data_IF_235934521010
#
_entry.id   IF_235934521010
#
_cell.length_a   1.000
_cell.length_b   1.000
_cell.length_c   1.000
_cell.angle_alpha   90.00
_cell.angle_beta   90.00
_cell.angle_gamma   90.00
#
_symmetry.space_group_name_H-M   'P 1'
#
loop_
_entity.id
_entity.type
_entity.pdbx_description
1 polymer ?
#
# COMPACT_ATOMS: atom_id res chain seq x y z
N UNK A 1 -38.82 5.25 18.91
CA UNK A 1 -37.96 6.00 20.43
C UNK A 1 -36.36 6.27 20.00
N UNK A 2 -36.27 7.56 19.56
CA UNK A 2 -34.84 8.09 19.38
C UNK A 2 -33.66 7.95 20.31
N UNK A 3 -32.97 6.89 20.13
CA UNK A 3 -31.78 7.21 21.50
C UNK A 3 -31.25 8.39 21.47
N UNK A 4 -30.83 8.85 22.63
CA UNK A 4 -30.14 10.17 22.59
C UNK A 4 -28.44 10.50 22.28
N UNK A 5 -28.37 10.96 20.57
CA UNK A 5 -27.25 10.66 19.87
C UNK A 5 -25.88 10.80 20.88
N UNK A 6 -24.61 10.29 21.08
CA UNK A 6 -23.47 10.26 21.26
C UNK A 6 -22.69 11.48 20.87
N UNK A 7 -22.09 12.56 21.18
CA UNK A 7 -21.18 13.43 20.75
C UNK A 7 -20.01 12.46 20.13
N UNK A 8 -19.59 11.88 20.76
CA UNK A 8 -18.44 10.60 20.55
C UNK A 8 -18.10 10.23 19.08
N UNK A 9 -19.64 9.98 18.54
CA UNK A 9 -19.58 9.56 17.13
C UNK A 9 -19.33 9.88 16.39
N UNK A 10 -20.03 11.56 16.13
CA UNK A 10 -20.08 12.29 15.16
C UNK A 10 -18.21 12.62 15.33
N UNK A 11 -16.98 12.13 16.29
CA UNK A 11 -16.23 12.23 15.81
C UNK A 11 -14.91 11.76 15.15
N UNK A 12 -15.44 9.97 15.85
CA UNK A 12 -14.92 8.73 15.05
C UNK A 12 -15.23 8.05 14.01
N UNK A 13 -16.48 7.89 13.83
CA UNK A 13 -17.09 6.94 13.28
C UNK A 13 -18.88 6.91 13.05
N UNK A 14 -19.14 6.50 12.01
CA UNK A 14 -20.37 5.97 11.43
C UNK A 14 -20.29 4.91 10.54
N UNK A 15 -20.12 3.77 11.00
CA UNK A 15 -19.80 2.67 10.10
C UNK A 15 -21.08 2.81 8.98
N UNK A 16 -22.30 2.50 9.40
CA UNK A 16 -23.74 3.09 8.92
C UNK A 16 -24.47 4.26 8.67
N UNK A 17 -23.74 4.99 7.96
CA UNK A 17 -24.42 6.20 7.30
C UNK A 17 -25.79 6.40 6.87
N UNK A 18 -26.91 6.86 7.47
CA UNK A 18 -28.04 6.70 7.22
C UNK A 18 -28.46 7.68 6.33
N UNK A 19 -27.59 8.20 5.12
CA UNK A 19 -27.67 9.04 3.46
C UNK A 19 -26.15 9.04 3.01
N UNK A 20 -26.46 9.00 1.97
CA UNK A 20 -25.71 9.52 0.61
C UNK A 20 -24.70 10.57 1.28
N UNK A 21 -25.22 11.86 1.82
CA UNK A 21 -24.96 13.06 1.99
C UNK A 21 -24.05 12.32 3.51
N UNK A 22 -24.38 11.94 4.15
CA UNK A 22 -23.70 11.61 5.32
C UNK A 22 -22.01 10.71 5.41
N UNK A 23 -22.61 10.01 3.98
CA UNK A 23 -21.62 8.83 3.70
C UNK A 23 -20.11 9.93 3.25
N UNK A 24 -20.72 11.26 2.34
CA UNK A 24 -19.85 11.66 1.28
C UNK A 24 -19.00 13.14 2.90
N UNK A 25 -19.70 13.27 3.70
CA UNK A 25 -18.93 14.33 4.51
C UNK A 25 -18.40 13.36 5.76
N UNK A 26 -18.74 12.04 5.88
CA UNK A 26 -17.14 11.56 7.16
C UNK A 26 -16.22 11.09 6.12
N UNK A 27 -16.45 11.11 4.94
CA UNK A 27 -15.19 10.49 3.91
C UNK A 27 -14.46 12.14 3.81
N UNK A 28 -14.96 12.90 3.58
CA UNK A 28 -14.38 14.59 3.55
C UNK A 28 -14.13 15.28 4.78
N UNK A 29 -14.80 14.94 5.72
CA UNK A 29 -14.52 15.51 6.70
C UNK A 29 -13.31 14.53 7.43
N UNK A 30 -12.98 13.37 7.34
CA UNK A 30 -12.03 12.46 8.22
C UNK A 30 -10.50 12.26 7.75
N UNK A 31 -9.87 13.03 8.30
CA UNK A 31 -8.36 12.63 7.74
C UNK A 31 -7.87 10.76 7.44
N UNK A 32 -8.45 10.23 8.00
CA UNK A 32 -8.25 8.36 7.57
C UNK A 32 -9.02 8.14 6.55
N UNK A 33 -10.40 8.58 6.41
CA UNK A 33 -10.92 8.53 5.03
C UNK A 33 -10.59 9.32 3.84
N UNK A 34 -10.36 10.76 4.21
CA UNK A 34 -9.99 11.18 3.22
C UNK A 34 -9.36 10.73 1.57
N UNK A 35 -8.33 9.45 2.23
CA UNK A 35 -7.67 8.76 1.40
C UNK A 35 -8.56 7.62 0.20
N UNK A 36 -9.22 7.46 0.38
CA UNK A 36 -10.56 6.78 -0.19
C UNK A 36 -11.52 7.55 -0.91
N UNK A 37 -11.93 7.09 -2.72
CA UNK A 37 -12.99 8.02 -3.31
C UNK A 37 -14.22 7.85 -2.61
N UNK A 38 -15.02 9.34 -2.40
CA UNK A 38 -16.37 9.25 -1.95
C UNK A 38 -17.24 8.44 -2.55
N UNK A 39 -17.27 8.38 -4.02
CA UNK A 39 -18.31 7.27 -5.00
C UNK A 39 -16.77 6.87 -5.76
N UNK A 40 -17.04 5.84 -6.33
CA UNK A 40 -16.68 4.58 -7.43
C UNK A 40 -17.73 4.24 -8.35
N UNK A 41 -17.31 4.38 -9.74
CA UNK A 41 -18.42 3.64 -10.67
C UNK A 41 -18.21 2.33 -10.57
N UNK A 42 -19.11 1.53 -10.73
CA UNK A 42 -19.34 -0.11 -10.52
C UNK A 42 -18.49 -0.34 -12.09
N UNK A 43 -18.82 0.08 -13.39
CA UNK A 43 -17.75 -0.19 -14.31
C UNK A 43 -15.89 0.13 -14.43
N UNK A 44 -16.08 0.90 -13.17
CA UNK A 44 -14.28 0.59 -13.31
C UNK A 44 -14.34 0.16 -12.18
N UNK A 45 -14.69 -0.92 -11.25
CA UNK A 45 -14.59 -2.08 -10.89
C UNK A 45 -13.94 -3.70 -11.64
N UNK A 46 -14.85 -3.56 -12.72
CA UNK A 46 -14.35 -4.37 -13.64
C UNK A 46 -12.95 -4.39 -14.37
N UNK A 47 -12.70 -5.81 -14.51
CA UNK A 47 -11.49 -6.08 -14.85
C UNK A 47 -10.98 -5.26 -16.05
N UNK A 48 -11.61 -5.39 -17.36
CA UNK A 48 -11.54 -4.52 -18.56
C UNK A 48 -11.37 -3.95 -18.60
N UNK A 49 -11.97 -2.96 -17.78
CA UNK A 49 -11.61 -1.03 -17.39
C UNK A 49 -10.35 -0.79 -17.45
N UNK A 50 -9.39 -1.23 -16.92
CA UNK A 50 -8.04 -0.95 -16.53
C UNK A 50 -6.81 -2.12 -16.06
N UNK A 51 -7.13 -3.21 -16.68
CA UNK A 51 -6.35 -4.35 -15.80
C UNK A 51 -6.28 -4.46 -14.44
N UNK A 52 -6.91 -3.68 -13.67
CA UNK A 52 -6.52 -3.05 -12.08
C UNK A 52 -5.03 -2.81 -12.23
N UNK A 53 -4.37 -2.21 -13.12
CA UNK A 53 -2.86 -1.81 -13.19
C UNK A 53 -2.54 -0.96 -11.98
N UNK A 54 -3.63 0.11 -11.38
CA UNK A 54 -3.01 0.62 -10.57
C UNK A 54 -3.01 -0.10 -8.91
N UNK A 55 -3.81 -0.72 -9.01
CA UNK A 55 -3.52 -1.80 -7.80
C UNK A 55 -2.95 -2.75 -8.34
N UNK A 56 -2.42 -3.14 -9.14
CA UNK A 56 -0.82 -4.00 -8.79
C UNK A 56 0.39 -2.97 -8.48
N UNK A 57 0.25 -2.19 -9.19
CA UNK A 57 1.17 -1.01 -8.98
C UNK A 57 1.91 -0.54 -7.34
N UNK A 58 0.59 -0.17 -6.66
CA UNK A 58 0.06 -0.34 -5.54
C UNK A 58 0.53 -1.22 -4.57
N UNK A 59 0.22 -2.52 -4.71
CA UNK A 59 0.78 -3.77 -3.98
C UNK A 59 2.41 -3.87 -4.72
N UNK A 60 2.69 -3.84 -5.61
CA UNK A 60 4.34 -3.83 -6.03
C UNK A 60 4.98 -2.89 -5.36
N UNK A 61 4.79 -1.77 -4.41
CA UNK A 61 5.04 -0.81 -4.23
C UNK A 61 5.41 -0.91 -2.66
N UNK A 62 4.29 -1.85 -2.20
CA UNK A 62 4.21 -1.88 -1.07
C UNK A 62 4.97 -3.02 -0.44
N UNK A 63 5.64 -3.99 -1.36
CA UNK A 63 6.39 -5.14 -1.75
C UNK A 63 7.77 -4.19 -2.22
N UNK A 64 7.90 -3.70 -2.65
CA UNK A 64 9.40 -3.03 -3.10
C UNK A 64 9.38 -2.21 -1.60
N UNK A 65 8.97 -1.61 -0.79
CA UNK A 65 8.82 -0.35 0.14
C UNK A 65 9.34 -1.61 1.45
N UNK A 66 8.87 -2.69 1.70
CA UNK A 66 8.94 -3.46 2.48
C UNK A 66 10.31 -4.29 2.54
N UNK A 67 10.59 -5.18 1.06
CA UNK A 67 11.71 -5.39 1.04
C UNK A 67 12.93 -4.39 1.15
N UNK A 68 12.99 -3.15 0.30
CA UNK A 68 13.78 -2.18 0.45
C UNK A 68 14.35 -1.85 2.15
N UNK A 69 13.29 -1.84 2.91
CA UNK A 69 13.63 -1.58 4.24
C UNK A 69 14.56 -2.95 4.74
N UNK A 70 13.74 -4.01 4.85
CA UNK A 70 14.49 -5.25 5.42
C UNK A 70 16.04 -5.62 4.56
N UNK A 71 15.84 -5.30 3.37
CA UNK A 71 17.72 -5.05 2.76
C UNK A 71 18.25 -3.61 3.20
N UNK A 72 18.14 -2.79 3.69
CA UNK A 72 18.65 -1.83 4.29
C UNK A 72 19.59 -1.91 5.22
N UNK A 73 19.08 -3.16 6.11
CA UNK A 73 19.57 -3.41 7.55
C UNK A 73 20.74 -4.35 7.23
N UNK A 74 20.84 -4.83 5.89
CA UNK A 74 22.27 -5.91 5.39
C UNK A 74 23.20 -5.04 4.54
N UNK A 75 22.75 -3.84 3.96
CA UNK A 75 23.30 -3.67 2.81
C UNK A 75 24.19 -2.03 3.63
N UNK A 76 25.48 -2.26 3.63
CA UNK A 76 26.53 -0.86 3.85
C UNK A 76 26.79 0.03 2.43
N UNK A 77 26.80 1.02 2.05
CA UNK A 77 26.47 1.87 1.36
C UNK A 77 28.20 2.03 1.51
N UNK A 78 29.25 2.15 1.11
CA UNK A 78 30.77 2.07 0.80
C UNK A 78 31.33 1.15 -0.22
N UNK A 79 32.20 1.83 -1.25
CA UNK A 79 32.53 1.38 -2.53
C UNK A 79 33.55 0.08 -2.15
N UNK A 80 34.29 0.10 -1.12
CA UNK A 80 35.27 -1.32 -0.82
C UNK A 80 33.90 -2.31 -0.23
N UNK A 81 32.49 -2.10 0.33
CA UNK A 81 31.96 -3.25 1.20
C UNK A 81 30.34 -3.57 0.55
N UNK A 82 30.16 -2.67 -0.41
CA UNK A 82 28.88 -3.00 -1.16
C UNK A 82 28.60 -4.34 -1.82
N UNK A 83 29.92 -4.79 -2.74
CA UNK A 83 29.87 -5.87 -3.71
C UNK A 83 30.02 -7.27 -2.35
N UNK A 84 30.87 -7.00 -1.65
CA UNK A 84 30.80 -7.94 -0.54
C UNK A 84 29.60 -8.38 0.16
N UNK A 85 29.29 -7.47 0.67
CA UNK A 85 27.45 -7.62 2.12
C UNK A 85 26.48 -8.20 0.77
N UNK A 86 26.29 -7.86 -0.46
CA UNK A 86 25.54 -8.54 -1.95
C UNK A 86 25.90 -9.99 -1.90
N UNK A 87 26.99 -10.23 -1.77
CA UNK A 87 27.27 -11.68 -1.82
C UNK A 87 26.67 -12.45 -0.79
N UNK A 88 26.87 -12.13 0.81
CA UNK A 88 26.74 -12.35 2.28
C UNK A 88 25.45 -12.19 2.09
N UNK A 89 24.76 -11.48 0.98
CA UNK A 89 23.26 -11.44 1.41
C UNK A 89 22.26 -12.68 0.82
N UNK A 90 23.11 -12.73 -0.26
CA UNK A 90 23.08 -14.01 -1.46
C UNK A 90 23.24 -15.39 -1.03
N UNK A 91 24.09 -15.49 -0.32
CA UNK A 91 24.80 -17.20 0.08
C UNK A 91 24.84 -17.11 1.88
N UNK A 92 25.22 -16.23 2.26
CA UNK A 92 25.30 -16.39 3.94
C UNK A 92 23.83 -15.67 4.22
N UNK A 93 22.98 -15.02 4.16
CA UNK A 93 21.79 -14.43 4.39
C UNK A 93 20.37 -15.77 4.23
N UNK A 94 19.78 -16.48 5.30
CA UNK A 94 18.82 -16.94 5.41
C UNK A 94 18.03 -16.24 4.53
N UNK A 95 17.29 -16.95 2.91
CA UNK A 95 16.36 -16.09 1.74
C UNK A 95 16.38 -14.73 1.51
N UNK A 96 17.86 -14.84 2.16
CA UNK A 96 18.29 -13.15 1.78
C UNK A 96 18.23 -12.98 -0.19
N UNK A 97 18.37 -14.35 -0.67
CA UNK A 97 18.86 -14.08 -2.51
C UNK A 97 16.83 -14.07 -2.73
N UNK A 98 16.51 -14.64 -1.88
CA UNK A 98 14.75 -14.28 -2.60
C UNK A 98 14.03 -12.91 -2.15
N UNK A 99 15.09 -12.32 -0.84
CA UNK A 99 14.08 -10.98 -0.83
C UNK A 99 14.57 -10.08 -1.82
N UNK A 100 16.55 -10.46 -2.19
CA UNK A 100 16.77 -9.58 -3.02
C UNK A 100 16.38 -9.94 -4.28
N UNK A 101 16.01 -10.59 -4.70
CA UNK A 101 15.39 -11.36 -6.15
C UNK A 101 13.83 -10.69 -6.30
N UNK A 102 13.08 -10.71 -5.05
CA UNK A 102 11.47 -10.10 -4.87
C UNK A 102 11.95 -8.61 -4.65
N UNK A 103 12.52 -7.99 -4.66
CA UNK A 103 12.97 -6.38 -4.63
C UNK A 103 13.17 -6.08 -5.66
N UNK A 104 14.10 -7.03 -6.72
CA UNK A 104 14.24 -6.77 -7.95
C UNK A 104 13.25 -7.17 -8.81
N UNK A 105 12.24 -8.18 -9.04
CA UNK A 105 11.25 -8.53 -9.54
C UNK A 105 10.12 -7.40 -9.50
N UNK A 106 9.96 -7.36 -8.32
CA UNK A 106 8.67 -5.98 -7.68
C UNK A 106 8.99 -4.51 -8.76
N UNK A 107 10.33 -3.90 -8.65
CA UNK A 107 10.99 -3.03 -9.06
C UNK A 107 10.52 -3.14 -10.84
N UNK A 108 11.04 -4.26 -11.61
CA UNK A 108 10.63 -4.65 -13.00
C UNK A 108 9.27 -4.44 -13.18
N UNK A 109 8.40 -5.50 -12.46
CA UNK A 109 6.86 -5.20 -12.64
C UNK A 109 6.20 -3.99 -12.55
N UNK A 110 6.73 -3.17 -11.66
CA UNK A 110 6.17 -1.87 -11.05
C UNK A 110 7.04 -1.17 -12.16
N UNK A 111 7.35 -0.95 -12.98
CA UNK A 111 7.63 -0.52 -14.25
C UNK A 111 6.93 -0.54 -15.21
N UNK A 112 6.87 -2.00 -15.45
CA UNK A 112 5.99 -2.11 -16.71
C UNK A 112 4.58 -2.12 -15.96
N UNK A 113 3.72 -1.84 -15.28
CA UNK A 113 2.26 -1.44 -14.82
C UNK A 113 1.93 0.29 -14.43
N UNK A 114 2.99 1.19 -15.08
CA UNK A 114 2.60 2.35 -14.90
C UNK A 114 3.30 3.41 -16.02
#
# INVERSE_FOLDING_TARGET
MALPERKWERIFWTWAPRSTKEANEAIVKNFWLHWFPAKVYRKSLSFTYSFWLGTISAVLFVILAITGILLMFYYIPSVERAYGTMKDLEYVVSYGWLLRGLHRMAAHLMVGVV
#
